data_IF_829439573730
#
_entry.id   IF_829439573730
#
_cell.length_a   1.000
_cell.length_b   1.000
_cell.length_c   1.000
_cell.angle_alpha   90.00
_cell.angle_beta   90.00
_cell.angle_gamma   90.00
#
_symmetry.space_group_name_H-M   'P 1'
#
loop_
_entity.id
_entity.type
_entity.pdbx_description
1 polymer ?
#
# COMPACT_ATOMS: atom_id res chain seq x y z
N UNK A 1 27.42 4.71 -22.20
CA UNK A 1 26.11 5.36 -21.85
C UNK A 1 25.07 4.43 -21.31
N UNK A 2 24.50 4.23 -20.67
CA UNK A 2 23.23 3.01 -20.20
C UNK A 2 22.70 3.62 -21.17
N UNK A 3 21.23 3.19 -21.70
CA UNK A 3 20.36 3.28 -22.36
C UNK A 3 19.45 4.73 -21.77
N UNK A 4 19.26 4.49 -20.17
CA UNK A 4 18.69 5.06 -19.48
C UNK A 4 19.09 6.43 -19.00
N UNK A 5 20.27 6.93 -19.53
CA UNK A 5 20.81 8.40 -19.63
C UNK A 5 20.76 9.09 -20.74
N UNK A 6 20.22 8.58 -21.90
CA UNK A 6 20.52 9.32 -23.00
C UNK A 6 18.86 10.43 -23.15
N UNK A 7 19.42 11.45 -23.80
CA UNK A 7 18.63 12.58 -23.58
C UNK A 7 17.29 12.15 -24.32
N UNK A 8 17.61 11.47 -25.44
CA UNK A 8 15.77 10.63 -25.77
C UNK A 8 15.17 10.08 -25.04
N UNK A 9 15.69 8.57 -24.42
CA UNK A 9 15.21 8.36 -23.38
C UNK A 9 14.41 8.68 -22.22
N UNK A 10 15.58 9.54 -21.49
CA UNK A 10 15.21 10.87 -20.13
C UNK A 10 13.67 11.52 -20.82
N UNK A 11 13.93 12.09 -21.93
CA UNK A 11 12.56 13.07 -22.45
C UNK A 11 11.45 12.08 -22.28
N UNK A 12 11.92 11.04 -23.42
CA UNK A 12 10.59 9.82 -23.33
C UNK A 12 10.02 9.94 -22.28
N UNK A 13 10.91 9.10 -21.29
CA UNK A 13 10.57 8.41 -19.81
C UNK A 13 9.92 9.30 -19.01
N UNK A 14 10.18 10.72 -18.73
CA UNK A 14 9.58 11.86 -18.14
C UNK A 14 8.35 12.00 -18.51
N UNK A 15 7.41 11.80 -19.35
CA UNK A 15 6.26 11.56 -19.77
C UNK A 15 5.27 10.23 -19.07
N UNK A 16 6.05 9.07 -18.50
CA UNK A 16 5.48 8.24 -18.17
C UNK A 16 4.54 8.41 -16.46
N UNK A 17 2.93 8.50 -16.41
CA UNK A 17 2.51 8.49 -15.94
C UNK A 17 2.02 6.90 -14.96
N UNK A 18 2.24 6.47 -15.19
CA UNK A 18 2.15 4.56 -14.66
C UNK A 18 3.67 4.39 -15.13
N UNK A 19 3.59 3.50 -13.85
CA UNK A 19 5.08 2.16 -13.73
C UNK A 19 4.59 1.08 -12.92
N UNK A 20 4.43 0.25 -13.40
CA UNK A 20 4.13 -1.23 -12.72
C UNK A 20 5.14 -2.13 -13.29
N UNK A 21 5.85 -2.85 -12.08
CA UNK A 21 6.89 -3.34 -11.54
C UNK A 21 5.95 -4.60 -10.78
N UNK A 22 5.41 -5.56 -10.71
CA UNK A 22 4.42 -6.58 -9.90
C UNK A 22 5.39 -7.85 -9.74
N UNK A 23 6.81 -7.70 -10.58
CA UNK A 23 7.38 -8.74 -10.72
C UNK A 23 8.70 -8.03 -9.61
N UNK A 24 8.50 -9.73 -8.76
CA UNK A 24 9.87 -9.57 -7.81
C UNK A 24 11.13 -9.12 -7.76
N UNK A 25 10.96 -7.64 -7.48
CA UNK A 25 12.24 -7.06 -7.85
C UNK A 25 13.25 -7.55 -7.21
N UNK A 26 14.36 -8.06 -7.54
CA UNK A 26 15.66 -8.41 -6.77
C UNK A 26 16.52 -6.77 -6.50
N UNK A 27 17.70 -7.22 -5.06
CA UNK A 27 18.11 -6.44 -4.91
C UNK A 27 19.07 -5.91 -5.76
N UNK A 28 19.61 -6.09 -6.50
CA UNK A 28 20.53 -5.64 -7.89
C UNK A 28 19.80 -4.84 -8.85
N UNK A 29 18.25 -4.93 -8.97
CA UNK A 29 17.63 -3.89 -9.45
C UNK A 29 17.51 -3.00 -9.25
N UNK A 30 17.60 -2.16 -7.28
CA UNK A 30 17.34 -1.24 -6.86
C UNK A 30 17.64 0.14 -7.34
N UNK A 31 19.24 0.27 -7.58
CA UNK A 31 19.52 1.55 -8.01
C UNK A 31 18.92 1.72 -9.38
N UNK A 32 18.54 0.97 -10.40
CA UNK A 32 18.22 1.31 -11.81
C UNK A 32 16.71 1.57 -11.49
N UNK A 33 15.97 0.89 -10.65
CA UNK A 33 15.01 1.28 -10.35
C UNK A 33 14.76 2.67 -9.71
N UNK A 34 15.56 3.25 -8.90
CA UNK A 34 15.64 4.57 -8.15
C UNK A 34 15.43 5.05 -9.21
N UNK A 35 17.01 5.09 -10.37
CA UNK A 35 17.01 6.14 -11.28
C UNK A 35 16.02 5.93 -12.39
N UNK A 36 15.02 5.09 -12.82
CA UNK A 36 14.02 5.39 -13.68
C UNK A 36 12.65 5.85 -12.72
N UNK A 37 12.41 6.07 -11.74
CA UNK A 37 11.69 6.39 -10.91
C UNK A 37 11.85 7.79 -10.87
N UNK A 38 12.71 8.67 -10.07
CA UNK A 38 13.55 9.66 -10.80
C UNK A 38 13.32 10.51 -11.80
N UNK A 39 13.28 9.93 -12.52
CA UNK A 39 13.02 10.30 -14.08
C UNK A 39 11.77 10.30 -14.56
N UNK A 40 10.38 9.94 -14.12
CA UNK A 40 9.08 10.29 -14.16
C UNK A 40 8.47 11.45 -12.85
N UNK A 41 8.72 12.43 -13.53
CA UNK A 41 7.75 13.81 -12.86
C UNK A 41 6.48 13.87 -12.95
N UNK A 42 6.02 13.05 -13.99
CA UNK A 42 4.34 12.77 -14.18
C UNK A 42 3.89 11.47 -13.50
N UNK A 43 4.82 11.04 -12.66
CA UNK A 43 4.17 9.45 -12.14
C UNK A 43 2.95 9.82 -11.40
N UNK A 44 1.57 9.12 -11.77
CA UNK A 44 0.65 8.72 -10.78
C UNK A 44 0.36 7.73 -10.44
N UNK A 45 0.79 6.54 -11.05
CA UNK A 45 0.58 5.74 -10.58
C UNK A 45 1.97 4.31 -10.62
N UNK A 46 2.09 4.51 -8.99
CA UNK A 46 2.89 3.35 -8.88
C UNK A 46 3.07 2.04 -8.32
N UNK A 47 3.20 0.89 -9.00
CA UNK A 47 3.42 -0.51 -8.57
C UNK A 47 4.83 -1.26 -8.38
N UNK A 48 5.01 -1.43 -7.10
CA UNK A 48 6.52 -2.04 -7.17
C UNK A 48 6.14 -3.44 -6.40
N UNK A 49 6.31 -4.73 -6.71
CA UNK A 49 6.74 -5.69 -6.31
C UNK A 49 8.03 -6.36 -6.06
N UNK A 50 8.30 -6.74 -4.68
CA UNK A 50 9.68 -6.91 -4.59
C UNK A 50 9.41 -8.73 -4.24
N UNK A 51 11.07 -9.49 -4.28
CA UNK A 51 11.26 -10.43 -3.99
C UNK A 51 11.42 -10.72 -2.50
N UNK A 52 12.61 -9.58 -2.06
CA UNK A 52 12.49 -9.15 -0.22
C UNK A 52 12.99 -7.53 -0.68
N UNK A 53 11.46 -7.32 -0.01
CA UNK A 53 11.76 -6.05 0.57
C UNK A 53 13.09 -5.42 0.76
N UNK A 54 13.66 -4.10 0.51
CA UNK A 54 14.79 -3.06 0.85
C UNK A 54 14.29 -1.86 1.90
N UNK A 55 14.63 -1.78 3.46
CA UNK A 55 14.23 -0.79 3.50
C UNK A 55 14.71 0.54 3.22
N UNK A 56 16.12 0.34 2.85
CA UNK A 56 16.93 1.31 2.41
C UNK A 56 16.35 1.90 1.14
N UNK A 57 16.35 1.17 -0.22
CA UNK A 57 15.36 1.47 -1.43
C UNK A 57 13.90 2.70 -0.79
N UNK A 58 13.09 1.87 0.06
CA UNK A 58 11.89 2.79 0.53
C UNK A 58 12.39 4.23 1.30
N UNK A 59 13.47 4.04 2.30
CA UNK A 59 13.86 5.59 2.73
C UNK A 59 13.99 6.47 1.95
N UNK A 60 14.82 5.98 0.38
CA UNK A 60 15.44 6.66 -0.54
C UNK A 60 13.62 7.46 -1.54
N UNK A 61 13.38 6.27 -1.86
CA UNK A 61 11.94 6.62 -2.68
C UNK A 61 10.79 7.88 -1.52
N UNK A 62 11.05 7.06 -0.28
CA UNK A 62 9.91 8.19 0.31
C UNK A 62 10.51 9.86 0.29
N UNK A 63 12.27 10.03 -0.06
CA UNK A 63 12.76 11.30 0.09
C UNK A 63 12.62 11.96 -1.68
N UNK A 64 12.14 11.36 -3.21
CA UNK A 64 12.02 11.98 -3.77
C UNK A 64 11.12 12.54 -4.16
N UNK A 65 11.42 14.06 -4.27
CA UNK A 65 10.06 14.73 -4.31
C UNK A 65 9.21 15.09 -5.95
N UNK A 66 10.41 14.19 -6.90
CA UNK A 66 8.86 13.80 -8.05
C UNK A 66 7.99 12.75 -7.47
N UNK A 67 7.82 12.31 -6.20
CA UNK A 67 6.73 11.18 -5.94
C UNK A 67 5.39 12.53 -5.57
N UNK A 68 4.91 13.42 -5.64
CA UNK A 68 4.40 13.99 -4.87
C UNK A 68 2.57 14.22 -5.20
N UNK A 69 2.52 13.55 -5.89
CA UNK A 69 1.54 13.22 -7.16
C UNK A 69 0.36 12.22 -7.25
N UNK A 70 0.94 11.02 -6.75
CA UNK A 70 0.45 9.88 -6.65
C UNK A 70 -1.36 9.59 -6.34
N UNK A 71 -1.71 9.13 -7.30
CA UNK A 71 -3.21 9.14 -7.11
C UNK A 71 -3.02 7.49 -6.95
N UNK A 72 -2.34 6.26 -7.31
CA UNK A 72 -2.40 5.16 -7.30
C UNK A 72 -0.94 4.09 -6.66
N UNK A 73 -0.78 3.94 -5.24
CA UNK A 73 0.55 2.99 -4.52
C UNK A 73 0.30 2.19 -4.31
N UNK A 74 0.50 0.91 -5.26
CA UNK A 74 0.38 -0.58 -4.68
C UNK A 74 2.32 -0.87 -4.50
N UNK A 75 2.30 -1.28 -3.15
CA UNK A 75 3.28 -2.34 -2.59
C UNK A 75 3.18 -3.54 -2.20
N UNK A 76 3.97 -4.47 -2.60
CA UNK A 76 3.94 -5.56 -2.63
C UNK A 76 5.11 -6.34 -1.89
N UNK A 77 5.49 -7.29 -0.52
CA UNK A 77 6.39 -7.81 -0.49
C UNK A 77 7.18 -6.82 0.03
N UNK A 78 7.03 -5.26 0.50
CA UNK A 78 8.07 -4.27 0.77
C UNK A 78 8.91 -4.46 2.54
N UNK A 79 10.18 -4.12 2.54
CA UNK A 79 10.15 -3.62 4.26
C UNK A 79 10.44 -2.26 4.13
N UNK A 80 9.68 -1.75 4.94
CA UNK A 80 9.41 0.27 5.20
C UNK A 80 9.44 0.36 6.82
N UNK A 81 10.13 1.41 6.88
CA UNK A 81 9.79 1.66 8.13
C UNK A 81 8.63 2.92 8.34
N UNK A 82 8.04 3.04 9.04
CA UNK A 82 6.69 4.02 9.82
C UNK A 82 7.18 5.20 9.21
N UNK A 83 7.87 5.95 9.58
CA UNK A 83 8.68 7.22 8.70
C UNK A 83 8.52 7.28 7.65
N UNK A 84 9.22 6.36 6.28
CA UNK A 84 9.41 6.56 5.02
C UNK A 84 7.94 6.18 4.36
N UNK A 85 7.08 4.96 5.10
CA UNK A 85 5.94 4.92 4.62
C UNK A 85 4.95 6.18 4.86
N UNK A 86 5.09 6.79 6.18
CA UNK A 86 4.06 8.17 6.48
C UNK A 86 4.82 9.12 5.63
N UNK A 87 5.58 9.25 5.59
CA UNK A 87 6.27 10.32 4.16
C UNK A 87 6.02 10.28 3.21
N UNK A 88 6.18 9.02 2.38
CA UNK A 88 5.78 8.67 1.20
C UNK A 88 3.92 9.19 0.95
N UNK A 89 2.86 8.88 2.17
CA UNK A 89 1.52 8.27 1.79
C UNK A 89 1.25 10.19 2.05
N UNK A 90 1.80 10.56 3.15
CA UNK A 90 1.41 12.05 3.22
C UNK A 90 1.78 13.00 2.45
N UNK A 91 2.71 12.51 1.70
CA UNK A 91 3.20 13.89 0.69
C UNK A 91 2.00 13.37 -0.31
N UNK A 92 1.15 12.27 -0.85
CA UNK A 92 0.37 12.43 -1.63
C UNK A 92 -0.97 12.20 -1.29
N UNK A 93 -1.22 12.61 -0.32
CA UNK A 93 -2.66 12.69 0.46
C UNK A 93 -4.19 13.05 0.11
N UNK A 94 -3.68 14.54 -0.74
CA UNK A 94 -4.25 15.16 -1.49
C UNK A 94 -4.64 14.51 -3.17
N UNK A 95 -3.81 13.50 -3.19
CA UNK A 95 -4.03 12.91 -4.58
C UNK A 95 -4.72 11.47 -4.43
N UNK A 96 -3.81 10.75 -3.44
CA UNK A 96 -4.08 9.55 -3.46
C UNK A 96 -5.43 9.03 -3.41
N UNK A 97 -6.12 8.39 -4.31
CA UNK A 97 -7.41 7.66 -4.64
C UNK A 97 -7.46 6.06 -4.26
N UNK A 98 -6.07 5.60 -4.13
CA UNK A 98 -6.15 3.55 -4.19
C UNK A 98 -4.66 3.65 -3.54
N UNK A 99 -4.52 2.63 -2.57
CA UNK A 99 -3.78 2.63 -1.62
C UNK A 99 -3.62 0.62 -1.33
N UNK A 100 -2.49 -0.01 -1.93
CA UNK A 100 -2.38 -1.51 -1.76
C UNK A 100 -1.28 -1.68 -0.97
N UNK A 101 -1.40 -2.17 0.50
CA UNK A 101 0.08 -2.83 0.84
C UNK A 101 -0.18 -3.84 1.01
N UNK A 102 0.81 -4.91 0.77
CA UNK A 102 0.62 -6.18 0.81
C UNK A 102 1.98 -7.11 0.89
N UNK A 103 1.98 -7.69 2.10
CA UNK A 103 3.13 -8.19 2.77
C UNK A 103 4.25 -7.28 2.73
N UNK A 104 3.37 -6.25 3.61
CA UNK A 104 4.57 -5.35 4.27
C UNK A 104 4.52 -5.59 5.07
N UNK A 105 6.37 -5.30 5.86
CA UNK A 105 7.00 -5.53 7.00
C UNK A 105 7.54 -4.20 7.16
N UNK A 106 6.84 -4.00 8.59
CA UNK A 106 7.43 -2.71 9.43
C UNK A 106 9.11 -3.06 9.70
N UNK A 107 10.09 -2.21 9.39
CA UNK A 107 11.50 -2.73 9.84
C UNK A 107 12.15 -1.74 11.03
N UNK A 108 11.36 -1.28 11.50
CA UNK A 108 11.55 -0.28 12.73
C UNK A 108 11.45 -1.42 14.28
N UNK A 109 12.38 -1.38 14.96
CA UNK A 109 12.39 -2.62 16.11
C UNK A 109 10.74 -1.72 17.01
N UNK A 110 10.21 -0.87 17.14
CA UNK A 110 9.04 -0.27 17.46
C UNK A 110 7.98 0.05 16.70
N UNK A 111 8.43 -0.19 15.67
CA UNK A 111 7.48 0.64 14.28
C UNK A 111 6.02 -0.27 14.70
N UNK A 112 5.15 0.72 14.73
CA UNK A 112 3.54 0.37 15.01
C UNK A 112 2.73 0.47 13.65
N UNK A 113 1.71 -0.23 13.31
CA UNK A 113 0.72 -0.25 12.36
C UNK A 113 -0.36 0.91 12.58
N UNK A 114 -0.40 0.87 14.05
CA UNK A 114 -1.44 1.86 14.38
C UNK A 114 -0.78 3.30 14.40
N UNK A 115 -0.04 3.58 14.59
CA UNK A 115 1.10 4.62 14.20
C UNK A 115 0.90 5.66 12.24
N UNK A 116 1.32 3.90 11.01
CA UNK A 116 0.62 4.20 10.25
C UNK A 116 -0.34 4.55 9.95
N UNK A 117 -1.47 4.02 10.38
CA UNK A 117 -3.06 4.58 10.27
C UNK A 117 -3.39 5.82 11.08
N UNK A 118 -2.81 6.25 11.99
CA UNK A 118 -3.10 7.38 12.86
C UNK A 118 -2.73 8.56 11.72
N UNK A 119 -1.37 8.51 11.25
CA UNK A 119 -0.75 9.05 10.59
C UNK A 119 -1.85 9.95 9.24
N UNK A 120 -2.40 8.42 8.43
CA UNK A 120 -3.44 8.49 7.92
C UNK A 120 -4.33 9.19 8.12
N UNK A 121 -5.18 8.84 9.30
CA UNK A 121 -6.85 9.35 9.84
C UNK A 121 -6.77 11.41 9.32
N UNK A 122 -7.84 11.43 8.82
CA UNK A 122 -7.92 12.76 8.67
C UNK A 122 -7.14 13.56 7.60
N UNK A 123 -6.43 12.84 7.04
CA UNK A 123 -5.38 13.51 6.06
C UNK A 123 -5.82 13.07 4.77
N UNK A 124 -6.54 12.13 3.70
CA UNK A 124 -6.34 11.49 2.95
C UNK A 124 -8.09 11.77 2.52
N UNK A 125 -8.42 13.12 1.76
CA UNK A 125 -9.93 13.25 1.48
C UNK A 125 -10.36 12.32 -0.02
N UNK A 126 -9.56 12.11 -0.99
CA UNK A 126 -9.67 11.69 -1.90
C UNK A 126 -9.58 9.83 -1.85
N UNK A 127 -9.10 9.30 -1.07
CA UNK A 127 -8.74 7.58 -0.79
C UNK A 127 -9.98 6.81 -0.92
N UNK A 128 -10.29 6.00 -1.84
CA UNK A 128 -11.71 5.48 -2.24
C UNK A 128 -11.49 3.40 -1.69
N UNK A 129 -9.85 3.60 -2.12
CA UNK A 129 -9.60 2.03 -2.34
C UNK A 129 -8.59 1.53 -1.56
N UNK A 130 -8.69 0.67 -0.26
CA UNK A 130 -7.76 0.19 0.55
C UNK A 130 -7.53 -1.17 0.45
N UNK A 131 -6.20 -1.30 0.16
CA UNK A 131 -6.86 -3.36 -0.05
C UNK A 131 -5.36 -3.25 1.52
N UNK A 132 -5.27 -3.84 2.27
CA UNK A 132 -4.31 -4.35 3.49
C UNK A 132 -4.14 -5.66 3.42
N UNK A 133 -3.14 -6.19 3.22
CA UNK A 133 -3.17 -7.56 2.94
C UNK A 133 -1.74 -8.16 3.80
N UNK A 134 -1.53 -9.59 4.91
CA UNK A 134 -0.45 -9.62 5.15
C UNK A 134 0.66 -8.91 5.72
N UNK A 135 0.30 -7.86 6.60
CA UNK A 135 1.04 -7.00 7.19
C UNK A 135 1.71 -7.35 8.38
N UNK A 136 2.99 -6.99 8.57
CA UNK A 136 3.69 -7.49 9.79
C UNK A 136 4.52 -6.32 10.62
N UNK A 137 4.67 -6.62 11.69
CA UNK A 137 4.88 -5.46 12.74
C UNK A 137 5.91 -5.67 13.60
N UNK A 138 7.23 -5.13 13.72
CA UNK A 138 8.87 -5.22 14.04
C UNK A 138 9.26 -6.06 13.28
N UNK A 139 10.66 -6.00 14.07
CA UNK A 139 11.61 -6.93 13.04
C UNK A 139 11.58 -8.58 13.54
N UNK A 140 10.86 -8.43 14.19
CA UNK A 140 10.70 -10.21 14.50
C UNK A 140 9.84 -11.03 13.34
N UNK A 141 10.00 -12.39 13.37
CA UNK A 141 9.75 -13.08 12.43
C UNK A 141 8.23 -13.53 12.64
N UNK A 142 7.36 -13.55 13.04
CA UNK A 142 5.82 -13.76 13.91
C UNK A 142 4.99 -12.74 14.49
N UNK A 143 5.65 -11.46 14.16
CA UNK A 143 4.81 -9.95 14.51
C UNK A 143 3.18 -9.85 13.46
N UNK A 144 2.91 -10.89 12.51
CA UNK A 144 1.96 -10.33 11.85
C UNK A 144 0.64 -10.35 12.55
N UNK A 145 0.39 -8.30 12.21
CA UNK A 145 -0.61 -7.87 12.32
C UNK A 145 -2.21 -8.36 11.80
N UNK A 146 -3.06 -8.27 13.00
CA UNK A 146 -4.25 -8.83 13.05
C UNK A 146 -5.16 -8.10 13.35
N UNK A 147 -5.93 -7.90 11.96
CA UNK A 147 -7.44 -7.25 12.50
C UNK A 147 -8.33 -7.53 13.62
N UNK A 148 -7.79 -7.88 14.53
CA UNK A 148 -8.59 -8.69 16.30
C UNK A 148 -9.71 -7.98 15.64
N UNK A 149 -10.08 -6.55 15.87
CA UNK A 149 -11.42 -6.03 16.43
C UNK A 149 -12.11 -5.60 15.20
N UNK A 150 -11.93 -6.09 13.83
CA UNK A 150 -12.41 -5.71 13.16
C UNK A 150 -14.30 -6.43 12.93
N UNK A 151 -13.77 -7.76 13.09
CA UNK A 151 -14.85 -8.72 13.36
C UNK A 151 -16.50 -7.98 14.04
N UNK A 152 -15.97 -7.68 15.65
CA UNK A 152 -17.00 -6.52 15.75
C UNK A 152 -17.49 -5.52 15.75
N UNK A 153 -16.93 -4.94 14.55
CA UNK A 153 -17.79 -3.55 13.83
C UNK A 153 -18.92 -3.87 13.17
N UNK A 154 -19.93 -3.63 13.21
CA UNK A 154 -21.10 -3.83 12.77
C UNK A 154 -20.78 -3.60 11.35
N UNK A 155 -21.17 -5.33 10.54
CA UNK A 155 -21.06 -5.17 9.30
C UNK A 155 -22.18 -4.34 8.35
N UNK A 156 -21.60 -3.39 8.16
CA UNK A 156 -22.56 -2.66 7.15
C UNK A 156 -23.31 -3.15 5.77
N UNK A 157 -24.73 -3.15 5.59
CA UNK A 157 -25.08 -3.50 4.82
C UNK A 157 -24.73 -3.19 3.12
N UNK A 158 -24.24 -4.94 2.74
CA UNK A 158 -23.22 -4.44 1.88
C UNK A 158 -22.00 -5.53 1.86
N UNK A 159 -21.21 -5.03 3.07
CA UNK A 159 -19.77 -5.95 3.25
C UNK A 159 -20.19 -7.56 3.07
N UNK A 160 -19.10 -8.03 2.76
CA UNK A 160 -18.73 -9.44 2.33
C UNK A 160 -18.15 -9.54 3.16
N UNK A 161 -18.12 -10.60 3.95
CA UNK A 161 -17.34 -12.06 4.17
C UNK A 161 -16.61 -13.01 3.62
N UNK A 162 -15.66 -13.04 3.04
CA UNK A 162 -15.10 -14.37 2.45
C UNK A 162 -13.82 -15.36 3.47
N UNK A 163 -14.00 -16.41 3.35
CA UNK A 163 -13.06 -17.63 4.05
C UNK A 163 -11.75 -17.77 3.85
N UNK A 164 -11.31 -18.54 4.40
CA UNK A 164 -9.82 -18.55 4.25
C UNK A 164 -9.75 -19.44 3.16
N UNK A 165 -10.11 -20.08 2.26
CA UNK A 165 -10.03 -20.82 0.90
C UNK A 165 -10.05 -20.49 0.01
N UNK A 166 -11.00 -19.04 -0.11
CA UNK A 166 -10.87 -18.16 -1.27
C UNK A 166 -9.80 -17.54 -1.80
N UNK A 167 -8.80 -17.91 -1.40
CA UNK A 167 -7.26 -18.00 -2.09
C UNK A 167 -6.85 -18.43 -4.02
N UNK A 168 -6.61 -17.25 -4.08
CA UNK A 168 -6.13 -17.32 -5.46
C UNK A 168 -6.85 -17.49 -6.97
N UNK A 169 -8.04 -16.90 -7.09
CA UNK A 169 -7.82 -16.49 -8.50
C UNK A 169 -8.11 -14.77 -8.93
N UNK A 170 -6.56 -13.98 -8.68
CA UNK A 170 -6.55 -12.81 -8.81
C UNK A 170 -6.47 -12.61 -10.49
N UNK A 171 -7.35 -13.16 -11.03
CA UNK A 171 -7.62 -12.08 -12.41
C UNK A 171 -8.64 -11.57 -11.91
N UNK A 172 -8.47 -10.08 -11.55
CA UNK A 172 -9.16 -9.00 -11.50
C UNK A 172 -9.96 -8.63 -12.70
N UNK A 173 -11.37 -8.91 -12.65
CA UNK A 173 -12.13 -8.33 -13.63
C UNK A 173 -11.92 -6.95 -13.52
N UNK A 174 -11.91 -6.16 -14.38
CA UNK A 174 -11.75 -4.80 -14.56
C UNK A 174 -13.66 -4.66 -13.54
N UNK A 175 -13.52 -4.03 -12.81
CA UNK A 175 -14.65 -3.61 -12.34
C UNK A 175 -15.58 -2.29 -12.73
N UNK A 176 -15.84 -3.19 -13.93
CA UNK A 176 -16.64 -1.97 -15.12
C UNK A 176 -18.40 -2.32 -14.11
N UNK A 177 -18.69 -1.16 -13.35
CA UNK A 177 -19.61 -0.61 -13.01
C UNK A 177 -19.59 -0.22 -11.19
N UNK A 178 -19.38 0.82 -10.58
CA UNK A 178 -19.88 0.51 -9.15
C UNK A 178 -21.19 1.45 -8.67
N UNK A 179 -22.26 1.14 -8.64
CA UNK A 179 -23.61 1.56 -8.10
C UNK A 179 -23.74 1.12 -6.98
N UNK A 180 -22.79 0.38 -6.05
CA UNK A 180 -23.21 0.01 -4.43
C UNK A 180 -22.33 -0.78 -3.40
N UNK A 181 -22.60 -0.40 -1.90
CA UNK A 181 -21.97 0.49 -1.64
C UNK A 181 -20.76 -0.26 -0.60
N UNK A 182 -19.99 0.51 0.33
CA UNK A 182 -18.62 0.03 0.89
C UNK A 182 -18.44 -1.65 1.07
N UNK A 183 -17.83 -1.95 0.53
CA UNK A 183 -17.46 -3.34 1.02
C UNK A 183 -15.97 -3.83 1.39
N UNK A 184 -16.49 -3.89 2.75
CA UNK A 184 -15.06 -4.67 3.83
C UNK A 184 -14.74 -5.84 3.48
N UNK A 185 -13.98 -6.17 3.07
CA UNK A 185 -13.68 -7.93 2.67
C UNK A 185 -12.56 -7.75 3.61
N UNK A 186 -12.31 -9.13 4.47
CA UNK A 186 -11.66 -9.71 4.82
C UNK A 186 -11.15 -10.82 4.88
N UNK A 187 -10.02 -11.29 5.23
CA UNK A 187 -9.47 -12.73 5.11
C UNK A 187 -9.24 -13.53 6.63
N UNK A 188 -10.19 -14.30 7.10
CA UNK A 188 -9.44 -15.00 8.19
C UNK A 188 -8.62 -15.99 7.87
N UNK A 189 -7.81 -16.39 9.23
CA UNK A 189 -7.01 -17.59 9.20
C UNK A 189 -7.29 -17.60 10.75
N UNK A 190 -8.32 -19.10 11.25
CA UNK A 190 -8.64 -19.56 12.65
C UNK A 190 -9.70 -17.99 13.27
N UNK A 191 -9.15 -17.72 13.94
CA UNK A 191 -10.02 -16.35 14.69
C UNK A 191 -9.56 -15.24 14.36
N UNK A 192 -8.26 -14.94 13.85
CA UNK A 192 -7.78 -14.20 12.96
C UNK A 192 -7.80 -13.34 11.65
N UNK A 193 -8.18 -11.77 11.87
CA UNK A 193 -8.13 -11.28 10.01
C UNK A 193 -6.52 -11.07 10.19
N UNK A 194 -6.69 -11.23 8.50
CA UNK A 194 -5.34 -10.96 8.16
C UNK A 194 -5.37 -9.65 7.05
N UNK A 195 -6.35 -9.52 5.97
CA UNK A 195 -6.47 -8.32 5.64
C UNK A 195 -7.69 -7.79 5.40
N UNK A 196 -7.85 -6.70 5.27
CA UNK A 196 -9.08 -5.80 4.24
C UNK A 196 -8.76 -5.59 2.69
N UNK A 197 -10.11 -5.74 2.44
CA UNK A 197 -10.17 -4.59 1.48
C UNK A 197 -11.34 -3.80 1.95
N UNK A 198 -11.30 -2.26 1.26
CA UNK A 198 -12.27 -1.30 1.21
C UNK A 198 -12.55 -0.57 -0.13
N UNK A 199 -13.60 -0.15 -0.70
CA UNK A 199 -14.20 0.12 -1.52
C UNK A 199 -15.56 1.17 -1.46
N UNK A 200 -15.12 2.88 -1.18
CA UNK A 200 -16.16 4.34 -0.64
C UNK A 200 -15.23 5.11 -0.47
N UNK A 201 -16.16 5.71 0.54
CA UNK A 201 -16.25 7.50 1.05
C UNK A 201 -16.06 7.62 1.94
N UNK A 202 -16.18 6.79 2.87
CA UNK A 202 -15.53 6.74 4.31
C UNK A 202 -14.69 6.50 5.00
N UNK A 203 -13.17 6.30 4.13
CA UNK A 203 -12.22 5.92 4.51
C UNK A 203 -11.47 6.11 6.34
N UNK A 204 -11.86 7.39 6.22
CA UNK A 204 -11.57 7.85 7.33
C UNK A 204 -11.89 7.24 9.08
N UNK A 205 -13.81 6.96 8.79
CA UNK A 205 -14.16 5.87 9.63
C UNK A 205 -13.14 4.42 9.47
N UNK A 206 -12.80 3.97 8.43
CA UNK A 206 -12.69 2.63 8.33
C UNK A 206 -10.89 2.69 9.01
N UNK A 207 -10.38 3.25 8.51
CA UNK A 207 -8.93 4.38 9.06
C UNK A 207 -8.64 4.61 10.77
N UNK A 208 -10.21 4.99 11.19
CA UNK A 208 -10.50 5.06 12.91
C UNK A 208 -10.59 3.82 13.20
N UNK A 209 -11.33 2.88 12.64
CA UNK A 209 -11.27 1.61 13.12
C UNK A 209 -10.06 0.58 12.96
N UNK A 210 -8.81 1.03 12.17
CA UNK A 210 -7.92 0.48 12.16
C UNK A 210 -6.97 0.67 13.17
N UNK A 211 -7.15 1.85 13.40
CA UNK A 211 -6.10 2.39 14.84
C UNK A 211 -6.58 1.82 15.93
N UNK A 212 -8.08 1.73 16.26
CA UNK A 212 -8.45 0.79 17.31
C UNK A 212 -8.26 -0.41 17.57
N UNK A 213 -8.00 -1.05 15.97
CA UNK A 213 -7.44 -2.23 16.20
C UNK A 213 -6.44 -2.71 16.49
N UNK A 214 -5.19 -1.47 15.56
CA UNK A 214 -4.01 -1.87 15.90
C UNK A 214 -3.40 -1.78 16.87
N UNK A 215 -4.62 -0.68 17.79
CA UNK A 215 -3.50 -0.16 19.37
C UNK A 215 -3.62 -1.55 20.72
N UNK A 216 -4.48 -2.24 20.11
CA UNK A 216 -5.35 -3.47 21.41
C UNK A 216 -4.27 -4.75 21.12
N UNK A 217 -3.29 -4.73 20.35
CA UNK A 217 -2.07 -5.59 20.25
C UNK A 217 -1.29 -5.21 20.79
#
# INVERSE_FOLDING_TARGET
>A
MPLSQTPAFVKSWSQVEELMLDSAITPDQLDWLLHLVSSTPKLRKLSLGFYKGDQMFMQLLSAFHTLYKLEELRLKSARVTVNALSSLLLRNSATLHSLSLQHIALGDYEGRWSTVFQNMKGHFPCLQNLVLFWLKQGTYTDGLFIFSMLLKYPVSPGSEVRGPNDCLKYESPQIDSMEDPIRLRYWPIGQSVLGIEYHGKEIDQVLGALVITAGAN
#
